data_IF_357099077611
#
_entry.id   IF_357099077611
#
_cell.length_a   1.000
_cell.length_b   1.000
_cell.length_c   1.000
_cell.angle_alpha   90.00
_cell.angle_beta   90.00
_cell.angle_gamma   90.00
#
_symmetry.space_group_name_H-M   'P 1'
#
loop_
_entity.id
_entity.type
_entity.pdbx_description
1 polymer ?
#
# COMPACT_ATOMS: atom_id res chain seq x y z
N UNK A 1 -13.03 -10.59 6.91
CA UNK A 1 -11.66 -10.57 6.14
C UNK A 1 -11.20 -11.49 5.57
N UNK A 2 -10.93 -11.23 4.40
CA UNK A 2 -10.27 -12.13 3.46
C UNK A 2 -8.54 -12.23 4.31
N UNK A 3 -8.15 -13.43 4.99
CA UNK A 3 -6.98 -14.00 5.57
C UNK A 3 -5.99 -13.98 4.28
N UNK A 4 -6.15 -14.50 3.57
CA UNK A 4 -5.01 -14.45 2.70
C UNK A 4 -4.21 -13.37 1.96
N UNK A 5 -5.52 -11.90 1.84
CA UNK A 5 -4.89 -11.01 1.18
C UNK A 5 -4.35 -10.02 2.54
N UNK A 6 -4.78 -10.36 3.78
CA UNK A 6 -4.03 -9.89 4.85
C UNK A 6 -2.60 -10.57 5.04
N UNK A 7 -2.55 -11.34 5.08
CA UNK A 7 -1.23 -12.15 4.86
C UNK A 7 -0.36 -11.40 3.43
N UNK A 8 -0.66 -11.25 2.07
CA UNK A 8 0.00 -10.46 1.52
C UNK A 8 0.56 -8.68 2.04
N UNK A 9 -0.73 -8.50 2.87
CA UNK A 9 0.20 -7.13 2.94
C UNK A 9 0.95 -7.30 3.97
N UNK A 10 0.88 -8.08 4.94
CA UNK A 10 2.28 -8.13 5.71
C UNK A 10 3.23 -8.86 5.35
N UNK A 11 3.30 -9.66 4.17
CA UNK A 11 4.33 -9.84 3.44
C UNK A 11 4.93 -8.26 2.53
N UNK A 12 4.13 -7.74 2.11
CA UNK A 12 4.55 -6.37 1.27
C UNK A 12 4.98 -5.64 2.47
N UNK A 13 4.66 -5.60 3.32
CA UNK A 13 5.29 -4.95 4.42
C UNK A 13 6.86 -5.08 4.80
N UNK A 14 7.36 -6.41 5.07
CA UNK A 14 7.86 -6.35 5.22
C UNK A 14 9.53 -6.81 3.70
N UNK A 15 8.80 -6.53 2.57
CA UNK A 15 9.60 -5.99 1.63
C UNK A 15 9.89 -4.88 1.68
N UNK A 16 9.12 -3.30 1.83
CA UNK A 16 9.38 -2.13 1.95
C UNK A 16 10.57 -2.14 3.32
N UNK A 17 10.64 -2.91 4.16
CA UNK A 17 11.36 -3.26 5.26
C UNK A 17 12.58 -3.61 4.70
N UNK A 18 12.72 -4.21 3.93
CA UNK A 18 13.98 -5.11 3.59
C UNK A 18 14.45 -3.99 2.49
N UNK A 19 13.70 -3.13 1.06
CA UNK A 19 13.66 -2.66 0.79
C UNK A 19 14.66 -1.29 1.14
N UNK A 20 14.26 -0.33 2.12
CA UNK A 20 14.92 0.77 3.21
C UNK A 20 16.42 0.56 3.59
N UNK A 21 16.44 -1.00 4.04
CA UNK A 21 17.28 -1.53 5.26
C UNK A 21 18.68 -1.78 4.54
N UNK A 22 19.10 -1.22 3.31
CA UNK A 22 20.28 -0.89 2.18
C UNK A 22 20.91 -2.05 2.25
N UNK A 23 20.13 -3.49 1.71
CA UNK A 23 20.97 -4.56 1.08
C UNK A 23 21.74 -3.87 -0.63
N UNK A 24 22.57 -3.72 -0.59
CA UNK A 24 23.39 -3.62 -2.37
C UNK A 24 22.62 -4.47 -3.27
N UNK A 25 21.77 -4.55 -3.81
CA UNK A 25 21.48 -5.99 -4.76
C UNK A 25 20.25 -5.11 -5.12
N UNK A 26 20.35 -4.69 -6.79
CA UNK A 26 18.81 -4.18 -7.52
C UNK A 26 17.83 -5.23 -7.62
N UNK A 27 17.90 -6.24 -6.76
CA UNK A 27 16.82 -7.16 -6.65
C UNK A 27 16.07 -7.11 -5.97
N UNK A 28 16.81 -6.36 -4.53
CA UNK A 28 16.19 -5.73 -3.11
C UNK A 28 15.92 -4.47 -3.61
N UNK A 29 16.29 -3.38 -4.49
CA UNK A 29 15.76 -2.45 -5.21
C UNK A 29 14.08 -2.27 -5.40
N UNK A 30 13.77 -3.54 -6.06
CA UNK A 30 12.54 -3.86 -6.83
C UNK A 30 11.34 -4.36 -5.75
N UNK A 31 11.75 -4.49 -4.69
CA UNK A 31 10.83 -4.94 -3.39
C UNK A 31 10.05 -3.84 -3.09
N UNK A 32 10.50 -2.69 -2.95
CA UNK A 32 9.94 -0.62 -2.84
C UNK A 32 8.96 -1.05 -3.98
N UNK A 33 8.82 -1.05 -4.85
CA UNK A 33 7.85 -1.17 -6.12
C UNK A 33 7.12 -1.60 -6.21
N UNK A 34 7.18 -3.00 -6.40
CA UNK A 34 6.54 -4.14 -6.26
C UNK A 34 5.42 -4.32 -4.72
N UNK A 35 5.93 -3.90 -3.75
CA UNK A 35 4.72 -3.56 -2.55
C UNK A 35 4.22 -2.43 -2.73
N UNK A 36 4.53 -1.21 -3.13
CA UNK A 36 3.48 -0.29 -3.45
C UNK A 36 2.53 -0.27 -4.55
N UNK A 37 2.84 -1.33 -5.65
CA UNK A 37 2.06 -1.64 -6.74
C UNK A 37 0.72 -2.91 -5.54
N UNK A 38 0.89 -3.33 -5.11
CA UNK A 38 0.59 -4.61 -3.97
C UNK A 38 -0.53 -3.51 -3.28
N UNK A 39 0.31 -2.64 -2.62
CA UNK A 39 -0.45 -1.84 -1.91
C UNK A 39 -1.40 -1.03 -2.22
N UNK A 40 -0.72 -0.58 -3.21
CA UNK A 40 -2.43 0.45 -3.92
C UNK A 40 -3.64 -0.17 -4.73
N UNK A 41 -2.86 -1.12 -5.53
CA UNK A 41 -4.09 -2.04 -5.98
C UNK A 41 -4.87 -2.58 -5.01
N UNK A 42 -4.19 -3.30 -3.84
CA UNK A 42 -5.17 -3.77 -2.60
C UNK A 42 -6.17 -2.88 -2.01
N UNK A 43 -6.00 -1.54 -1.55
CA UNK A 43 -6.32 -0.44 -1.41
C UNK A 43 -7.58 -0.16 -2.32
N UNK A 44 -7.60 -0.29 -3.58
CA UNK A 44 -8.43 -0.20 -4.42
C UNK A 44 -9.73 -1.48 -4.21
N UNK A 45 -9.11 -2.33 -4.29
CA UNK A 45 -10.20 -3.96 -4.13
C UNK A 45 -10.66 -4.01 -3.06
N UNK A 46 -9.92 -4.11 -1.93
CA UNK A 46 -10.69 -4.19 -0.87
C UNK A 46 -12.03 -3.21 -0.72
N UNK A 47 -11.35 -2.04 -0.63
CA UNK A 47 -12.55 -0.89 -0.59
C UNK A 47 -13.95 -0.87 -1.68
N UNK A 48 -13.47 -1.50 -3.19
CA UNK A 48 -14.25 -2.16 -3.87
C UNK A 48 -15.42 -3.60 -3.42
N UNK A 49 -14.98 -4.61 -2.99
CA UNK A 49 -15.32 -5.53 -2.20
C UNK A 49 -16.38 -4.74 -0.92
N UNK A 50 -16.03 -4.29 -0.44
CA UNK A 50 -16.87 -3.50 0.51
C UNK A 50 -17.98 -2.63 0.43
N UNK A 51 -18.10 -2.04 -0.70
CA UNK A 51 -18.86 -1.09 -1.36
C UNK A 51 -19.88 -1.23 -2.43
N UNK A 52 -19.05 -2.31 -3.26
CA UNK A 52 -19.94 -2.15 -5.00
C UNK A 52 -21.20 -3.04 -4.61
N UNK A 53 -21.36 -4.00 -3.86
CA UNK A 53 -23.12 -4.55 -4.55
C UNK A 53 -23.88 -3.42 -3.56
N UNK A 54 -23.35 -2.67 -2.90
CA UNK A 54 -24.24 -1.84 -1.81
C UNK A 54 -24.14 -0.23 -2.86
N UNK A 55 -23.57 -0.21 -3.28
CA UNK A 55 -23.50 0.86 -4.09
C UNK A 55 -24.43 0.40 -5.68
N UNK A 56 -24.44 -0.87 -6.42
CA UNK A 56 -25.09 -1.27 -7.12
C UNK A 56 -26.71 -1.48 -6.93
N UNK A 57 -27.07 -1.69 -5.53
CA UNK A 57 -28.41 -1.96 -4.63
C UNK A 57 -28.45 -0.03 -4.35
N UNK A 58 -28.39 1.20 -5.30
CA UNK A 58 -28.56 2.16 -4.90
C UNK A 58 -28.58 3.30 -3.79
N UNK A 59 -27.46 2.17 -3.12
CA UNK A 59 -26.71 2.92 -1.70
C UNK A 59 -26.50 4.32 -1.83
N UNK A 60 -26.23 5.33 -1.67
CA UNK A 60 -25.41 6.80 -1.59
C UNK A 60 -24.17 6.44 -0.33
N UNK A 61 -22.66 6.63 -0.78
CA UNK A 61 -21.49 6.72 0.34
C UNK A 61 -21.63 7.97 0.73
N UNK A 62 -22.20 8.33 2.31
CA UNK A 62 -21.96 9.59 3.01
C UNK A 62 -20.49 10.21 3.04
N UNK A 63 -19.73 10.91 1.94
CA UNK A 63 -18.47 11.24 1.72
C UNK A 63 -17.81 11.80 3.04
N UNK A 64 -18.38 12.52 3.44
CA UNK A 64 -17.57 13.32 4.83
C UNK A 64 -17.63 11.47 6.05
N UNK A 65 -18.39 11.02 6.08
CA UNK A 65 -18.27 9.56 7.11
C UNK A 65 -17.29 8.63 6.51
N UNK A 66 -17.15 8.76 5.07
CA UNK A 66 -16.15 8.02 4.15
C UNK A 66 -15.01 8.37 4.56
N UNK A 67 -14.56 9.63 4.44
CA UNK A 67 -13.69 10.61 4.69
C UNK A 67 -12.60 10.70 5.50
N UNK A 68 -13.51 10.85 6.41
CA UNK A 68 -13.55 10.45 8.11
C UNK A 68 -12.76 9.23 9.13
N UNK A 69 -13.88 8.75 8.24
CA UNK A 69 -12.90 7.09 8.47
C UNK A 69 -11.84 6.37 7.87
N UNK A 70 -11.36 6.82 7.24
CA UNK A 70 -10.06 6.80 6.12
C UNK A 70 -8.68 7.75 6.85
N UNK A 71 -9.18 8.86 7.23
CA UNK A 71 -8.07 10.04 7.93
C UNK A 71 -7.76 9.49 9.09
N UNK A 72 -9.20 9.09 10.00
CA UNK A 72 -8.23 8.91 11.53
C UNK A 72 -8.01 7.47 11.33
N UNK A 73 -8.25 6.38 10.67
CA UNK A 73 -7.06 5.35 10.19
C UNK A 73 -6.22 6.08 10.06
N UNK A 74 -5.43 6.62 9.34
CA UNK A 74 -4.33 6.70 8.62
C UNK A 74 -3.51 8.14 10.01
N UNK A 75 -4.00 8.83 10.00
CA UNK A 75 -3.06 10.15 10.35
C UNK A 75 -2.65 10.28 12.00
N UNK A 76 -3.65 9.59 12.77
CA UNK A 76 -2.61 9.28 13.72
C UNK A 76 -1.14 8.79 13.97
N UNK A 77 -1.14 7.86 13.75
CA UNK A 77 0.49 6.77 13.35
C UNK A 77 1.03 8.08 12.50
N UNK A 78 0.21 8.11 11.07
CA UNK A 78 1.39 9.05 10.14
C UNK A 78 1.79 10.12 10.69
N UNK A 79 1.17 11.06 11.75
CA UNK A 79 1.71 12.43 12.32
C UNK A 79 2.83 11.94 13.27
N UNK A 80 2.44 10.89 14.32
CA UNK A 80 3.74 10.55 15.23
C UNK A 80 4.62 10.06 14.28
N UNK A 81 4.72 9.30 13.24
CA UNK A 81 5.90 9.43 12.43
C UNK A 81 6.50 9.91 12.00
N UNK A 82 6.14 11.33 11.67
CA UNK A 82 6.19 12.87 11.18
C UNK A 82 7.25 13.53 12.30
N UNK A 83 6.41 13.56 13.52
CA UNK A 83 6.45 14.08 14.91
C UNK A 83 8.18 13.41 15.08
N UNK A 84 8.26 11.94 15.08
CA UNK A 84 9.34 11.32 15.46
C UNK A 84 10.35 11.23 14.74
N UNK A 85 10.46 11.52 13.49
CA UNK A 85 11.26 11.78 12.29
C UNK A 85 11.38 13.06 12.34
N UNK A 86 11.24 14.20 12.71
CA UNK A 86 11.03 15.27 13.00
C UNK A 86 12.13 15.73 14.66
N UNK A 87 11.97 15.20 15.46
CA UNK A 87 12.72 15.24 16.66
C UNK A 87 14.10 13.89 16.09
N UNK A 88 14.16 13.36 15.40
CA UNK A 88 15.19 12.77 15.02
C UNK A 88 16.31 13.72 14.50
N UNK A 89 15.70 14.19 13.85
CA UNK A 89 16.34 15.71 12.62
C UNK A 89 16.80 16.82 13.40
N UNK A 90 16.20 16.90 14.80
CA UNK A 90 16.48 18.08 16.17
C UNK A 90 15.91 19.34 15.30
N UNK A 91 14.23 18.98 14.16
CA UNK A 91 13.53 20.34 14.23
C UNK A 91 14.43 21.28 12.99
N UNK A 92 15.19 20.29 12.55
CA UNK A 92 16.06 21.12 11.09
C UNK A 92 15.46 21.01 9.72
N UNK A 93 14.01 20.24 9.84
CA UNK A 93 12.98 21.12 8.75
C UNK A 93 12.28 21.57 8.70
N UNK A 94 12.67 22.35 7.35
CA UNK A 94 12.16 24.19 7.28
C UNK A 94 10.15 24.25 7.08
N UNK A 95 9.83 24.61 7.61
CA UNK A 95 8.36 24.88 7.89
C UNK A 95 7.55 24.59 5.96
N UNK A 96 8.73 25.53 5.35
CA UNK A 96 7.42 25.20 3.83
C UNK A 96 7.77 23.54 3.37
N UNK A 97 8.70 22.44 3.75
CA UNK A 97 8.62 21.35 3.31
C UNK A 97 7.49 20.35 4.43
N UNK A 98 7.92 20.89 5.76
CA UNK A 98 6.56 20.57 6.84
C UNK A 98 5.69 20.37 6.70
N UNK A 99 4.71 21.81 6.12
CA UNK A 99 3.68 21.77 5.96
C UNK A 99 2.80 21.09 5.08
N UNK A 100 3.18 20.53 3.78
CA UNK A 100 2.67 19.90 2.91
C UNK A 100 2.91 18.53 3.02
N UNK A 101 3.75 18.06 4.06
CA UNK A 101 4.31 16.92 4.42
C UNK A 101 2.98 16.49 5.87
N UNK A 102 2.56 17.51 6.69
CA UNK A 102 1.68 16.57 7.93
C UNK A 102 0.32 16.81 6.76
N UNK A 103 0.08 17.83 5.83
CA UNK A 103 -1.05 18.21 5.56
C UNK A 103 -0.98 16.61 4.20
N UNK A 104 -0.40 15.64 4.34
CA UNK A 104 -0.30 14.62 3.26
C UNK A 104 0.08 15.37 2.02
N UNK A 105 0.35 16.23 1.13
CA UNK A 105 0.19 16.82 0.23
C UNK A 105 2.09 16.75 -0.40
N UNK A 106 2.41 15.97 0.25
CA UNK A 106 4.28 16.42 -0.28
C UNK A 106 4.44 15.83 -1.48
N UNK A 107 3.47 14.74 -1.76
CA UNK A 107 3.85 13.98 -3.53
C UNK A 107 3.17 14.87 -4.34
N UNK A 108 2.57 16.15 -4.32
CA UNK A 108 1.92 17.32 -4.80
C UNK A 108 3.53 17.81 -5.76
N UNK A 109 4.11 17.75 -4.98
CA UNK A 109 5.19 18.90 -5.52
C UNK A 109 6.50 17.71 -5.86
N UNK A 110 6.84 17.84 -7.55
CA UNK A 110 7.66 16.53 -7.77
C UNK A 110 8.88 16.91 -7.69
N UNK A 111 9.28 17.45 -7.03
CA UNK A 111 10.53 17.41 -5.66
C UNK A 111 10.96 16.72 -4.55
N UNK A 112 12.33 15.46 -5.32
CA UNK A 112 12.80 15.19 -4.16
C UNK A 112 12.63 15.68 -2.82
N UNK A 113 13.16 17.04 -2.53
CA UNK A 113 13.11 17.60 -1.36
C UNK A 113 11.95 17.64 -0.73
N UNK A 114 11.04 17.82 -1.59
CA UNK A 114 9.58 17.64 -0.38
C UNK A 114 8.99 16.72 -0.57
N UNK A 115 8.92 15.46 -1.69
CA UNK A 115 8.07 14.61 -1.32
C UNK A 115 8.92 13.23 -0.11
N UNK A 116 10.35 13.69 0.07
CA UNK A 116 11.14 12.74 0.89
C UNK A 116 11.26 13.55 2.35
N UNK A 117 10.57 14.90 2.62
CA UNK A 117 11.54 16.05 3.55
C UNK A 117 11.24 15.20 4.85
N UNK A 118 10.05 14.56 5.13
CA UNK A 118 10.02 13.69 6.87
C UNK A 118 10.19 12.17 6.64
N UNK A 119 9.54 11.84 7.17
CA UNK A 119 9.31 10.19 6.96
C UNK A 119 9.47 9.69 5.13
N UNK A 120 10.41 9.83 4.51
CA UNK A 120 10.64 9.25 3.41
C UNK A 120 9.82 8.41 2.46
N UNK A 121 9.44 7.46 3.68
CA UNK A 121 8.20 6.44 2.50
C UNK A 121 6.78 7.05 2.44
N UNK A 122 6.36 8.14 3.28
CA UNK A 122 5.10 8.07 3.36
C UNK A 122 4.39 9.42 1.98
N UNK A 123 5.42 9.55 1.02
CA UNK A 123 4.59 10.42 -0.10
C UNK A 123 3.23 8.88 -0.41
N UNK A 124 3.67 7.45 -0.37
CA UNK A 124 2.57 6.87 -1.03
C UNK A 124 1.34 7.23 0.31
N UNK A 125 1.21 7.65 0.94
CA UNK A 125 0.34 8.11 1.93
C UNK A 125 -0.57 9.26 1.65
N UNK A 126 -0.07 9.87 0.79
CA UNK A 126 -0.22 11.44 0.06
C UNK A 126 -1.24 11.07 -1.48
N UNK A 127 -0.44 10.08 -1.93
CA UNK A 127 -1.02 9.17 -2.94
C UNK A 127 -2.54 8.87 -2.85
N UNK A 128 -2.48 7.97 -1.81
CA UNK A 128 -3.62 7.36 -1.11
C UNK A 128 -4.77 8.18 -0.82
N UNK A 129 -4.64 9.25 -0.08
CA UNK A 129 -5.00 10.07 -0.19
C UNK A 129 -6.46 10.64 -1.31
N UNK A 130 -5.09 11.05 -2.24
CA UNK A 130 -6.16 11.20 -3.73
C UNK A 130 -7.07 10.31 -4.03
N UNK A 131 -6.77 8.81 -3.95
CA UNK A 131 -6.98 7.54 -4.35
C UNK A 131 -8.68 7.46 -3.65
N UNK A 132 -8.43 7.79 -2.26
CA UNK A 132 -9.82 8.08 -1.66
C UNK A 132 -10.59 8.77 -1.72
N UNK A 133 -10.18 10.70 -1.71
CA UNK A 133 -11.33 11.10 -2.54
C UNK A 133 -11.83 10.91 -3.97
N UNK A 134 -10.94 10.26 -4.93
CA UNK A 134 -12.14 9.98 -5.98
C UNK A 134 -12.41 9.00 -5.53
N UNK A 135 -12.86 8.16 -4.81
CA UNK A 135 -13.05 6.48 -4.66
C UNK A 135 -14.36 6.60 -5.25
N UNK A 136 -15.21 7.47 -4.41
CA UNK A 136 -16.22 7.61 -4.09
C UNK A 136 -17.19 7.59 -5.58
N UNK A 137 -16.58 9.31 -6.06
CA UNK A 137 -16.96 9.52 -8.10
C UNK A 137 -16.56 8.15 -8.94
N UNK A 138 -15.50 7.24 -8.59
CA UNK A 138 -14.94 6.15 -9.53
C UNK A 138 -15.72 4.97 -9.07
N UNK A 139 -16.07 4.47 -7.86
CA UNK A 139 -17.16 3.42 -7.78
C UNK A 139 -18.21 3.84 -8.43
N UNK A 140 -18.93 4.89 -8.05
CA UNK A 140 -20.21 4.99 -8.63
C UNK A 140 -20.29 5.09 -10.12
N UNK A 141 -19.42 5.14 -10.70
CA UNK A 141 -19.63 5.58 -12.60
C UNK A 141 -19.02 4.23 -12.80
N UNK A 142 -18.14 3.24 -11.87
CA UNK A 142 -17.61 2.09 -12.26
C UNK A 142 -18.97 1.30 -12.23
N UNK A 143 -19.47 1.69 -11.34
CA UNK A 143 -21.11 0.27 -10.95
C UNK A 143 -22.20 0.90 -11.85
N UNK A 144 -22.63 1.88 -11.32
CA UNK A 144 -23.88 2.77 -12.30
C UNK A 144 -23.79 3.19 -14.10
N UNK A 145 -22.47 3.52 -14.25
CA UNK A 145 -22.32 3.82 -16.07
C UNK A 145 -20.98 3.16 -16.26
N UNK A 146 -21.05 1.76 -16.55
CA UNK A 146 -19.81 1.02 -16.93
C UNK A 146 -18.88 1.38 -18.04
N UNK A 147 -19.63 1.60 -19.18
CA UNK A 147 -19.38 1.98 -20.50
C UNK A 147 -18.59 3.58 -20.75
N UNK A 148 -19.47 4.45 -19.69
CA UNK A 148 -18.46 5.67 -19.41
C UNK A 148 -17.42 5.27 -18.79
N UNK A 149 -17.63 4.59 -17.75
CA UNK A 149 -16.07 4.43 -16.67
C UNK A 149 -14.99 4.18 -18.06
N UNK A 150 -15.56 3.23 -18.41
CA UNK A 150 -14.55 2.18 -19.63
C UNK A 150 -13.96 3.34 -20.21
N UNK A 151 -15.22 4.14 -21.33
CA UNK A 151 -14.14 5.39 -21.90
C UNK A 151 -13.26 6.59 -21.71
N UNK A 152 -13.60 7.08 -20.44
CA UNK A 152 -12.54 7.94 -18.96
C UNK A 152 -11.57 7.07 -18.91
N UNK A 153 -11.44 6.09 -18.44
CA UNK A 153 -10.41 5.61 -17.94
C UNK A 153 -9.47 4.34 -19.21
N UNK A 154 -10.02 4.16 -20.29
CA UNK A 154 -9.12 4.32 -21.10
C UNK A 154 -8.41 5.45 -21.53
N UNK A 155 -9.13 6.62 -21.91
CA UNK A 155 -8.40 7.62 -22.35
C UNK A 155 -7.38 8.12 -21.35
N UNK A 156 -7.78 7.50 -19.96
CA UNK A 156 -6.99 8.36 -18.85
C UNK A 156 -5.55 7.23 -19.19
N UNK A 157 -5.95 6.01 -19.30
CA UNK A 157 -4.54 5.12 -19.44
C UNK A 157 -3.82 5.26 -20.58
N UNK A 158 -4.22 5.80 -21.55
CA UNK A 158 -3.78 6.15 -23.13
C UNK A 158 -2.60 7.97 -22.40
N UNK A 159 -3.70 8.51 -21.99
CA UNK A 159 -2.49 9.32 -21.13
C UNK A 159 -1.55 9.40 -20.37
N UNK A 160 -1.73 8.34 -19.48
CA UNK A 160 -0.84 8.11 -18.32
C UNK A 160 0.45 7.34 -19.01
N UNK A 161 -0.21 6.10 -20.24
CA UNK A 161 0.93 5.72 -20.87
C UNK A 161 1.84 6.78 -22.07
N UNK A 162 1.11 7.69 -22.37
CA UNK A 162 1.92 8.72 -23.59
C UNK A 162 2.62 9.75 -22.38
N UNK A 163 2.36 9.89 -21.29
CA UNK A 163 2.79 10.81 -20.35
C UNK A 163 4.32 10.12 -19.98
N UNK A 164 4.10 8.47 -19.30
CA UNK A 164 5.24 7.69 -19.28
C UNK A 164 6.10 7.64 -20.30
N UNK A 165 5.85 7.41 -21.28
CA UNK A 165 6.79 7.40 -22.54
C UNK A 165 7.38 8.49 -23.16
N UNK A 166 6.82 9.75 -23.19
CA UNK A 166 7.65 10.98 -23.58
C UNK A 166 7.93 11.95 -22.77
N UNK A 167 7.57 11.75 -21.44
CA UNK A 167 8.60 12.32 -20.27
C UNK A 167 9.66 12.25 -20.17
N UNK A 168 10.76 13.47 -19.88
CA UNK A 168 12.01 13.52 -19.77
C UNK A 168 12.57 12.70 -18.40
N UNK A 169 13.60 11.45 -18.99
CA UNK A 169 14.32 10.46 -17.87
C UNK A 169 14.20 11.11 -15.81
N UNK A 170 14.63 12.19 -16.68
CA UNK A 170 14.61 12.58 -14.83
C UNK A 170 13.84 13.11 -13.98
N UNK A 171 12.24 13.09 -14.91
CA UNK A 171 10.92 13.81 -14.24
C UNK A 171 10.15 12.06 -14.21
N UNK A 172 10.69 10.76 -14.52
CA UNK A 172 10.12 9.57 -14.68
C UNK A 172 9.75 9.48 -13.31
N UNK A 173 10.68 9.11 -12.39
CA UNK A 173 10.87 9.28 -10.76
C UNK A 173 9.53 9.91 -10.34
N UNK A 174 9.57 11.02 -10.19
CA UNK A 174 8.98 12.44 -9.40
C UNK A 174 7.67 12.55 -9.95
N UNK A 175 7.24 12.26 -11.34
CA UNK A 175 6.32 12.07 -11.62
C UNK A 175 5.23 10.96 -12.17
N UNK A 176 6.31 10.05 -13.07
CA UNK A 176 5.09 8.48 -13.12
C UNK A 176 4.79 7.40 -11.59
N UNK A 177 6.26 7.63 -11.11
CA UNK A 177 6.09 7.24 -9.66
C UNK A 177 5.78 7.57 -8.62
N UNK A 178 5.76 9.20 -8.32
CA UNK A 178 5.56 9.73 -6.64
C UNK A 178 4.56 10.47 -7.09
N UNK A 179 3.98 11.03 -7.63
CA UNK A 179 2.94 12.13 -8.13
C UNK A 179 1.52 11.56 -8.40
N UNK A 180 0.57 11.47 -7.26
CA UNK A 180 -0.35 11.29 -6.99
C UNK A 180 -1.77 10.82 -7.99
N UNK A 181 -1.78 11.53 -9.18
CA UNK A 181 -2.74 11.24 -10.22
C UNK A 181 -2.00 10.48 -11.16
N UNK A 182 -0.90 9.84 -10.60
CA UNK A 182 0.03 9.21 -11.94
C UNK A 182 -0.06 7.23 -10.76
N UNK A 183 -0.17 7.33 -9.90
CA UNK A 183 -0.62 6.13 -8.78
C UNK A 183 -2.54 5.96 -9.03
N UNK A 184 -2.98 6.37 -9.25
CA UNK A 184 -4.41 6.66 -9.20
C UNK A 184 -4.93 5.42 -10.12
N UNK A 185 -4.61 5.01 -11.52
CA UNK A 185 -4.65 3.74 -12.06
C UNK A 185 -4.16 2.34 -11.62
N UNK A 186 -3.27 2.20 -10.80
CA UNK A 186 -3.53 1.14 -10.22
C UNK A 186 -4.49 0.81 -9.00
N UNK A 187 -4.52 1.83 -8.08
CA UNK A 187 -5.78 1.67 -7.65
C UNK A 187 -6.95 1.69 -7.76
N UNK A 188 -7.03 1.90 -9.35
CA UNK A 188 -8.64 2.01 -10.30
C UNK A 188 -8.34 0.69 -10.97
N UNK A 189 -7.42 0.07 -11.30
CA UNK A 189 -7.22 -1.70 -11.70
C UNK A 189 -7.64 -2.32 -10.46
N UNK A 190 -7.44 -2.32 -8.95
CA UNK A 190 -7.74 -2.76 -7.77
C UNK A 190 -9.46 -2.90 -7.76
N UNK A 191 -9.99 -1.67 -8.24
CA UNK A 191 -11.37 -1.67 -8.04
C UNK A 191 -12.07 -2.58 -9.67
N UNK A 192 -11.17 -2.24 -10.50
CA UNK A 192 -12.22 -3.24 -11.76
C UNK A 192 -11.44 -4.60 -11.53
N UNK A 193 -10.68 -5.04 -10.91
CA UNK A 193 -10.48 -6.53 -10.36
C UNK A 193 -11.93 -7.06 -9.20
N UNK A 194 -11.84 -6.04 -7.98
CA UNK A 194 -12.93 -6.07 -7.29
C UNK A 194 -14.25 -6.38 -8.09
N UNK A 195 -14.61 -5.89 -8.61
CA UNK A 195 -15.68 -5.87 -9.52
C UNK A 195 -16.55 -7.34 -10.39
N UNK A 196 -14.57 -7.50 -11.04
CA UNK A 196 -14.94 -8.78 -11.79
C UNK A 196 -15.06 -10.04 -10.98
N UNK A 197 -14.10 -10.38 -9.81
CA UNK A 197 -13.59 -11.13 -8.99
C UNK A 197 -14.84 -12.25 -9.04
N UNK A 198 -16.38 -11.76 -8.57
CA UNK A 198 -17.19 -12.57 -8.74
C UNK A 198 -17.42 -13.63 -9.56
N UNK A 199 -17.54 -13.22 -10.36
CA UNK A 199 -17.53 -13.88 -11.79
C UNK A 199 -16.45 -15.08 -12.23
N UNK A 200 -15.42 -14.82 -11.44
CA UNK A 200 -13.84 -15.45 -11.44
C UNK A 200 -14.12 -16.63 -10.52
N UNK A 201 -15.30 -17.09 -9.96
CA UNK A 201 -15.93 -18.41 -8.77
C UNK A 201 -15.79 -19.22 -9.50
N UNK A 202 -14.93 -20.00 -8.85
CA UNK A 202 -14.44 -21.46 -9.32
C UNK A 202 -14.33 -22.44 -8.70
N UNK A 203 -14.07 -23.73 -8.61
CA UNK A 203 -13.58 -24.68 -7.78
C UNK A 203 -13.08 -25.73 -8.40
N UNK A 204 -11.20 -25.17 -8.21
CA UNK A 204 -10.64 -26.24 -8.96
C UNK A 204 -10.17 -27.17 -7.91
N UNK A 205 -9.16 -28.46 -8.03
CA UNK A 205 -8.76 -29.17 -7.04
C UNK A 205 -7.44 -28.55 -6.92
N UNK A 206 -7.34 -28.54 -5.75
CA UNK A 206 -5.74 -28.30 -5.00
C UNK A 206 -4.88 -27.89 -5.37
N UNK A 207 -4.53 -28.88 -6.23
CA UNK A 207 -3.22 -29.21 -6.46
C UNK A 207 -3.17 -27.92 -8.11
N UNK A 208 -4.36 -27.95 -8.64
CA UNK A 208 -4.22 -26.67 -9.71
C UNK A 208 -4.53 -25.39 -8.78
N UNK A 209 -4.64 -24.96 -7.77
CA UNK A 209 -4.77 -23.47 -7.34
C UNK A 209 -3.51 -23.81 -6.82
N UNK A 210 -2.69 -24.76 -6.14
CA UNK A 210 -1.30 -24.86 -5.72
C UNK A 210 -0.78 -24.21 -7.21
N UNK A 211 -0.53 -24.93 -8.21
CA UNK A 211 0.06 -24.52 -9.58
C UNK A 211 -0.16 -23.19 -9.91
N UNK A 212 -1.06 -22.56 -9.80
CA UNK A 212 -1.55 -21.19 -10.53
C UNK A 212 -1.06 -19.92 -9.20
N UNK A 213 -1.59 -20.48 -7.92
CA UNK A 213 -0.59 -19.63 -6.88
C UNK A 213 0.75 -19.41 -6.95
N UNK A 214 1.46 -20.31 -7.22
CA UNK A 214 2.96 -20.35 -7.31
C UNK A 214 3.65 -20.54 -8.76
N UNK A 215 2.61 -20.59 -9.59
CA UNK A 215 3.30 -19.92 -10.63
C UNK A 215 3.18 -18.30 -10.81
N UNK A 216 2.19 -17.53 -10.22
CA UNK A 216 2.35 -15.98 -10.64
C UNK A 216 3.57 -15.54 -8.87
N UNK A 217 3.59 -16.24 -7.86
CA UNK A 217 4.43 -16.42 -7.31
C UNK A 217 5.94 -16.43 -7.76
N UNK A 218 6.17 -17.12 -9.32
CA UNK A 218 7.38 -17.41 -9.59
C UNK A 218 7.61 -16.33 -10.58
N UNK A 219 6.36 -15.52 -10.88
CA UNK A 219 6.44 -14.74 -11.83
C UNK A 219 7.01 -13.39 -11.30
N UNK A 220 6.23 -13.04 -10.08
CA UNK A 220 6.94 -12.30 -9.51
C UNK A 220 8.47 -12.29 -9.35
N UNK A 221 8.83 -13.54 -8.70
CA UNK A 221 10.41 -13.37 -8.52
C UNK A 221 11.18 -13.68 -9.70
N UNK A 222 11.06 -14.09 -11.01
CA UNK A 222 11.58 -13.72 -12.01
C UNK A 222 11.67 -11.93 -12.16
N UNK A 223 10.18 -11.58 -11.77
CA UNK A 223 10.50 -10.32 -12.71
C UNK A 223 11.56 -9.32 -11.25
N UNK A 224 11.57 -9.65 -10.38
CA UNK A 224 12.51 -9.12 -9.06
C UNK A 224 13.57 -9.48 -9.93
N UNK A 225 14.03 -10.61 -10.36
CA UNK A 225 15.51 -11.03 -10.17
C UNK A 225 15.93 -9.81 -11.85
N UNK A 226 15.32 -10.35 -13.06
CA UNK A 226 15.41 -9.16 -13.83
C UNK A 226 15.13 -7.37 -13.91
N UNK A 227 14.96 -7.36 -12.70
CA UNK A 227 13.83 -6.09 -12.34
C UNK A 227 15.59 -4.96 -12.97
N UNK A 228 16.78 -5.24 -12.46
CA UNK A 228 18.08 -4.34 -12.31
C UNK A 228 18.03 -3.99 -14.61
N UNK A 229 17.90 -4.77 -15.25
CA UNK A 229 17.69 -4.49 -16.50
C UNK A 229 16.23 -3.81 -16.99
N UNK A 230 15.83 -3.47 -16.20
CA UNK A 230 14.50 -2.89 -16.84
C UNK A 230 14.82 -1.51 -16.76
N UNK A 231 14.49 -1.36 -17.87
CA UNK A 231 14.14 0.70 -17.85
C UNK A 231 13.79 1.44 -16.86
N UNK A 232 14.01 2.77 -16.30
CA UNK A 232 13.09 2.99 -15.01
C UNK A 232 11.25 3.60 -15.64
N UNK A 233 11.73 3.78 -16.72
CA UNK A 233 10.44 4.00 -17.48
C UNK A 233 9.11 3.25 -17.18
N UNK A 234 9.83 1.54 -17.56
CA UNK A 234 8.97 0.35 -17.12
C UNK A 234 8.75 0.12 -15.96
N UNK A 235 10.28 0.19 -15.46
CA UNK A 235 10.14 -0.57 -14.11
C UNK A 235 9.11 0.70 -12.81
N UNK A 236 9.22 1.59 -12.86
CA UNK A 236 8.17 2.65 -12.18
C UNK A 236 6.95 2.89 -12.61
N UNK A 237 6.76 2.26 -13.84
CA UNK A 237 4.71 3.21 -14.34
C UNK A 237 4.07 1.24 -14.32
N UNK A 238 4.06 0.59 -15.17
CA UNK A 238 3.15 -0.57 -15.07
C UNK A 238 4.32 -1.69 -14.76
N UNK A 239 5.11 -2.50 -14.51
CA UNK A 239 6.08 -3.77 -14.22
C UNK A 239 5.45 -4.49 -13.48
N UNK A 240 4.64 -4.06 -13.00
CA UNK A 240 4.01 -4.95 -11.49
C UNK A 240 2.61 -5.09 -11.83
N UNK A 241 2.20 -4.36 -12.21
CA UNK A 241 0.33 -4.31 -12.42
C UNK A 241 -0.57 -5.55 -12.94
N UNK A 242 0.35 -6.41 -13.76
CA UNK A 242 -0.25 -7.82 -13.92
C UNK A 242 -0.05 -9.09 -13.19
N UNK A 243 1.00 -8.76 -12.39
CA UNK A 243 1.49 -10.18 -11.47
C UNK A 243 0.76 -9.40 -9.91
N UNK A 244 0.92 -8.37 -9.62
CA UNK A 244 0.35 -7.92 -7.94
C UNK A 244 -1.10 -8.05 -8.58
N UNK A 245 -1.77 -8.17 -9.45
CA UNK A 245 -3.36 -8.04 -9.79
C UNK A 245 -3.74 -9.58 -10.00
N UNK A 246 -2.97 -9.86 -10.68
CA UNK A 246 -3.09 -11.64 -10.46
C UNK A 246 -2.86 -12.68 -9.29
N UNK A 247 -1.86 -12.29 -8.42
CA UNK A 247 -1.87 -12.30 -7.45
C UNK A 247 -3.27 -11.89 -6.09
N UNK A 248 -3.29 -11.04 -5.85
CA UNK A 248 -4.41 -10.07 -5.25
C UNK A 248 -6.41 -11.45 -5.37
N UNK A 249 -5.97 -11.58 -7.24
CA UNK A 249 -7.10 -12.08 -7.74
C UNK A 249 -7.13 -13.85 -7.44
N UNK A 250 -6.51 -14.24 -7.52
CA UNK A 250 -5.93 -15.72 -7.22
C UNK A 250 -5.58 -15.88 -5.62
N UNK A 251 -5.60 -15.38 -4.47
CA UNK A 251 -5.30 -14.93 -3.56
C UNK A 251 -6.92 -15.12 -2.21
N UNK A 252 -7.53 -14.33 -3.28
CA UNK A 252 -9.24 -13.95 -2.81
C UNK A 252 -10.29 -15.17 -3.43
N UNK A 253 -9.96 -15.58 -5.09
CA UNK A 253 -10.83 -16.15 -5.11
C UNK A 253 -10.96 -17.87 -4.96
N UNK A 254 -9.61 -18.35 -4.36
CA UNK A 254 -9.01 -19.77 -3.40
C UNK A 254 -9.02 -19.23 -2.07
N UNK A 255 -9.27 -18.38 -1.64
CA UNK A 255 -9.11 -18.06 0.01
C UNK A 255 -9.81 -18.80 0.81
N UNK A 256 -10.73 -19.57 0.16
CA UNK A 256 -11.71 -20.77 1.13
C UNK A 256 -10.93 -22.09 0.93
N UNK A 257 -9.94 -22.35 -0.15
CA UNK A 257 -9.54 -23.73 -0.54
C UNK A 257 -8.93 -24.26 0.46
N UNK A 258 -8.58 -25.31 0.57
CA UNK A 258 -8.03 -26.29 1.75
C UNK A 258 -6.99 -26.85 0.79
N UNK A 259 -5.72 -25.44 0.27
CA UNK A 259 -4.85 -26.04 -0.47
C UNK A 259 -3.16 -25.33 0.26
N UNK A 260 -2.23 -26.16 -0.34
CA UNK A 260 -0.74 -25.79 0.56
C UNK A 260 -0.45 -24.63 0.58
N UNK A 261 -0.58 -23.42 -0.53
CA UNK A 261 -0.37 -22.35 -0.60
C UNK A 261 -1.00 -21.49 0.15
N UNK A 262 -2.59 -21.86 0.28
CA UNK A 262 -3.38 -21.19 0.59
C UNK A 262 -3.22 -21.24 2.43
N UNK A 263 -2.64 -22.65 2.76
CA UNK A 263 -2.60 -22.62 4.00
C UNK A 263 -1.57 -22.09 4.54
N UNK A 264 0.09 -22.04 3.89
CA UNK A 264 0.52 -20.75 4.28
C UNK A 264 0.07 -19.10 4.19
N UNK A 265 -0.58 -18.95 3.49
CA UNK A 265 -1.10 -17.34 3.58
C UNK A 265 -2.21 -17.50 4.95
N UNK A 266 -2.94 -18.62 5.48
CA UNK A 266 -3.31 -18.85 6.60
C UNK A 266 -2.73 -19.07 7.80
N UNK A 267 -1.90 -18.85 7.89
CA UNK A 267 -0.43 -18.85 9.05
C UNK A 267 -1.44 -17.69 9.75
N UNK A 268 -1.37 -17.86 11.11
CA UNK A 268 -1.58 -16.71 12.22
C UNK A 268 -0.91 -15.42 12.02
N UNK A 269 0.91 -16.08 11.96
CA UNK A 269 1.81 -15.33 12.28
C UNK A 269 2.06 -14.17 11.34
N UNK A 270 1.41 -14.57 9.89
CA UNK A 270 1.13 -13.90 8.28
C UNK A 270 0.16 -12.66 8.53
N UNK A 271 -0.68 -13.49 8.88
CA UNK A 271 -2.24 -12.41 8.98
C UNK A 271 -2.06 -11.50 10.53
N UNK A 272 -1.93 -11.60 10.92
CA UNK A 272 -1.05 -10.71 12.23
C UNK A 272 -0.42 -9.64 11.75
N UNK A 273 0.72 -10.18 11.36
CA UNK A 273 1.82 -9.18 10.51
C UNK A 273 1.04 -7.97 9.57
N UNK A 274 -0.09 -8.92 8.86
CA UNK A 274 -0.83 -8.09 8.13
C UNK A 274 -1.59 -6.67 8.89
N UNK A 275 -2.61 -7.54 10.38
CA UNK A 275 -2.97 -6.38 10.65
C UNK A 275 -2.18 -5.58 11.01
N UNK A 276 -1.10 -5.34 11.55
CA UNK A 276 0.02 -4.17 12.23
C UNK A 276 0.81 -3.36 10.69
N UNK A 277 0.80 -3.92 9.55
CA UNK A 277 1.75 -3.48 8.10
C UNK A 277 1.14 -2.29 7.94
N UNK A 278 0.42 -1.38 8.77
CA UNK A 278 0.02 -0.29 8.50
C UNK A 278 1.20 0.50 9.30
N UNK A 279 1.09 0.39 10.63
CA UNK A 279 2.01 0.87 11.81
C UNK A 279 3.71 0.45 11.79
N UNK A 280 3.82 -0.91 10.80
CA UNK A 280 5.19 -1.45 10.47
C UNK A 280 5.91 -0.54 9.53
N UNK A 281 5.14 0.11 8.18
CA UNK A 281 5.09 0.52 6.93
C UNK A 281 5.24 2.07 7.62
N UNK A 282 4.71 2.72 8.53
CA UNK A 282 5.09 4.10 9.47
C UNK A 282 6.40 4.74 9.62
N UNK A 283 6.07 3.31 10.62
CA UNK A 283 7.48 3.38 11.73
C UNK A 283 8.76 2.71 11.58
N UNK A 284 9.22 1.73 10.15
CA UNK A 284 10.60 1.03 9.71
C UNK A 284 11.28 2.33 9.93
N UNK A 285 11.00 3.39 8.96
CA UNK A 285 12.10 4.37 8.98
C UNK A 285 12.87 5.07 10.18
N UNK A 286 11.61 5.91 10.86
CA UNK A 286 12.35 6.30 12.41
C UNK A 286 12.82 5.18 13.02
N UNK A 287 12.66 3.81 12.95
CA UNK A 287 13.64 2.74 14.20
C UNK A 287 14.20 2.21 13.17
N UNK A 288 14.81 2.56 12.04
CA UNK A 288 16.05 1.95 10.98
C UNK A 288 17.23 3.22 12.06
N UNK A 289 16.66 4.59 11.81
CA UNK A 289 17.45 5.36 12.44
C UNK A 289 17.95 5.58 13.52
N UNK A 290 16.91 5.06 14.67
CA UNK A 290 17.24 4.71 15.92
C UNK A 290 18.07 3.58 16.03
N UNK A 291 18.28 2.24 15.58
CA UNK A 291 18.65 0.96 15.45
C UNK A 291 20.16 2.00 15.23
N UNK A 292 20.15 2.55 14.06
CA UNK A 292 21.75 2.66 13.43
C UNK A 292 22.30 3.20 14.48
N UNK A 293 21.63 4.80 15.10
CA UNK A 293 22.14 5.82 15.98
C UNK A 293 22.56 4.65 17.26
N UNK A 294 21.46 3.50 18.01
CA UNK A 294 21.95 2.71 19.32
C UNK A 294 23.43 1.70 18.81
N UNK A 295 23.37 1.24 17.33
CA UNK A 295 23.93 0.29 17.19
C UNK A 295 25.41 1.54 17.23
N UNK A 296 25.79 2.07 16.51
CA UNK A 296 26.67 3.28 16.41
C UNK A 296 27.14 3.67 18.05
N UNK A 297 26.27 3.70 19.15
CA UNK A 297 26.90 4.14 20.74
C UNK A 297 27.12 2.88 21.00
N UNK A 298 26.83 1.76 20.91
CA UNK A 298 27.20 0.87 21.37
C UNK A 298 28.49 0.13 20.63
N UNK A 299 29.39 0.56 19.73
CA UNK A 299 30.12 -0.10 18.54
C UNK A 299 29.86 -0.89 18.81
N UNK A 300 28.67 -1.84 18.53
CA UNK A 300 27.64 -3.08 17.85
C UNK A 300 28.44 -2.82 16.49
N UNK A 301 29.27 -4.20 15.63
CA UNK A 301 28.77 -4.54 14.54
C UNK A 301 29.21 -5.74 13.93
N UNK A 302 27.55 -5.76 13.56
CA UNK A 302 27.16 -6.86 13.48
C UNK A 302 26.87 -7.94 11.87
N UNK A 303 27.25 -8.58 11.28
CA UNK A 303 27.01 -9.65 9.62
C UNK A 303 25.65 -8.85 9.09
N UNK A 304 25.56 -8.16 8.03
CA UNK A 304 24.49 -7.85 7.56
C UNK A 304 23.17 -8.55 7.30
N UNK A 305 23.48 -9.65 7.80
CA UNK A 305 21.97 -10.39 7.57
C UNK A 305 21.40 -10.60 9.28
N UNK A 306 22.17 -10.55 10.06
CA UNK A 306 22.13 -10.60 11.52
C UNK A 306 21.17 -9.35 11.88
N UNK A 307 22.50 -8.26 11.08
CA UNK A 307 21.58 -6.93 11.54
C UNK A 307 19.93 -6.69 11.05
N UNK A 308 20.14 -7.41 9.94
CA UNK A 308 18.82 -7.20 9.69
C UNK A 308 17.38 -7.77 9.99
N UNK A 309 17.70 -9.08 10.46
CA UNK A 309 17.05 -9.99 11.07
C UNK A 309 16.24 -9.41 12.59
N UNK A 310 17.26 -9.01 13.16
CA UNK A 310 17.14 -8.20 14.75
C UNK A 310 16.75 -6.95 14.30
N UNK A 311 17.08 -5.63 13.61
CA UNK A 311 16.53 -4.61 12.93
C UNK A 311 14.95 -5.25 13.05
N UNK A 312 14.71 -5.92 11.90
CA UNK A 312 13.32 -6.40 11.36
C UNK A 312 12.47 -6.77 12.99
N UNK A 313 12.82 -7.75 13.51
CA UNK A 313 12.19 -8.26 14.80
C UNK A 313 11.70 -7.01 15.77
N UNK A 314 12.86 -6.19 15.93
CA UNK A 314 12.54 -4.69 16.76
C UNK A 314 11.57 -3.86 16.09
N UNK A 315 11.39 -3.64 15.00
CA UNK A 315 10.30 -3.00 14.05
C UNK A 315 9.19 -4.05 13.89
N UNK A 316 8.85 -4.85 14.15
CA UNK A 316 7.74 -5.75 14.25
C UNK A 316 7.00 -5.37 15.50
N UNK A 317 7.66 -5.17 16.15
CA UNK A 317 7.89 -5.23 18.14
C UNK A 317 6.85 -3.82 18.08
N UNK A 318 7.56 -3.17 17.37
CA UNK A 318 7.36 -0.82 17.60
C UNK A 318 6.29 -0.85 17.03
N UNK A 319 6.12 -1.62 15.79
CA UNK A 319 5.09 -1.64 15.00
C UNK A 319 3.80 -2.19 15.40
N UNK A 320 3.90 -3.48 16.10
CA UNK A 320 2.79 -3.95 17.14
C UNK A 320 2.24 -2.96 18.37
N UNK A 321 3.43 -2.63 18.77
CA UNK A 321 2.76 -1.83 19.80
C UNK A 321 2.32 -0.13 19.53
N UNK A 322 2.33 0.22 18.51
CA UNK A 322 1.74 1.30 17.63
C UNK A 322 0.70 1.48 17.39
N UNK A 323 0.27 -0.25 16.69
CA UNK A 323 -1.18 -0.58 16.48
C UNK A 323 -2.08 -0.51 17.60
N UNK A 324 -1.73 -1.59 18.37
CA UNK A 324 -1.95 -2.06 20.08
C UNK A 324 -2.27 -0.60 20.61
N UNK A 325 -1.56 -0.13 20.84
CA UNK A 325 -1.72 1.29 21.91
C UNK A 325 -2.04 2.26 21.30
N UNK A 326 -2.19 2.61 20.02
CA UNK A 326 -2.44 3.93 19.52
C UNK A 326 -3.75 3.79 18.39
N UNK A 327 -3.29 3.01 17.14
CA UNK A 327 -4.06 2.98 16.28
C UNK A 327 -5.83 1.89 16.42
N UNK A 328 -5.46 1.41 17.23
CA UNK A 328 -6.38 0.19 17.39
C UNK A 328 -7.56 0.86 18.36
N UNK A 329 -7.22 1.39 19.55
CA UNK A 329 -8.27 2.23 20.45
C UNK A 329 -8.49 3.81 19.28
N UNK A 330 -8.02 4.15 18.97
CA UNK A 330 -8.28 5.57 18.16
C UNK A 330 -9.70 5.16 17.14
N UNK A 331 -9.31 4.08 16.42
CA UNK A 331 -10.40 3.46 15.35
C UNK A 331 -11.60 3.07 15.98
N UNK A 332 -11.40 2.56 17.00
CA UNK A 332 -12.36 2.08 18.12
C UNK A 332 -13.29 3.03 18.18
N UNK A 333 -12.74 4.31 18.78
CA UNK A 333 -13.45 5.32 19.32
C UNK A 333 -14.27 5.82 18.16
N UNK A 334 -13.99 6.27 17.10
CA UNK A 334 -14.40 7.18 16.19
C UNK A 334 -15.24 5.77 15.29
N UNK A 335 -15.61 4.65 15.45
CA UNK A 335 -16.52 3.96 14.96
C UNK A 335 -17.65 4.00 15.92
N UNK A 336 -17.29 3.99 17.18
CA UNK A 336 -18.57 4.54 18.35
C UNK A 336 -19.38 5.57 17.99
N UNK A 337 -18.28 6.66 17.78
CA UNK A 337 -18.75 7.99 17.73
C UNK A 337 -19.44 8.39 16.25
N UNK A 338 -19.59 7.62 15.25
CA UNK A 338 -20.10 7.81 14.11
C UNK A 338 -21.02 7.45 13.94
N UNK A 339 -21.39 5.74 14.63
CA UNK A 339 -22.78 4.87 14.81
C UNK A 339 -23.55 5.43 16.01
N UNK A 340 -23.37 6.54 16.73
CA UNK A 340 -23.91 7.27 17.67
C UNK A 340 -25.00 7.91 16.98
N UNK A 341 -23.98 8.96 15.76
CA UNK A 341 -24.70 9.71 15.02
C UNK A 341 -25.79 9.28 14.01
N UNK A 342 -25.63 7.92 13.46
CA UNK A 342 -26.45 7.69 12.55
C UNK A 342 -27.74 6.80 13.04
N UNK A 343 -28.24 6.91 14.76
CA UNK A 343 -29.39 6.35 14.94
C UNK A 343 -30.20 7.53 15.33
N UNK A 344 -31.29 8.19 14.09
CA UNK A 344 -32.00 8.84 14.72
C UNK A 344 -32.32 9.21 15.81
N UNK A 345 -32.79 10.23 16.80
CA UNK A 345 -32.94 10.19 18.13
C UNK A 345 -35.03 10.19 17.50
N UNK A 346 -35.66 10.05 18.31
CA UNK A 346 -37.05 9.56 17.65
C UNK A 346 -37.63 10.86 17.93
#
# INVERSE_FOLDING_TARGET
MIKSLQSLRGVAAILIVAHHFGFNSGMVDSFGDCAVAIFMMLSGFVLTLGYHERVAAGYHIPCRNFMLKRIFRIAPLYILGQLYILALYRFAISPAKLIPDLLMLQSWIPSPEFYFSGNAPTWFVSDLMLCYLLFIPTITLLTRKPRLFTYIFSGYLIAYFLCAAFIPETLVHPIVYIFPPMQFPVFVLGMVLAKRYSALRCNPSGGIVNLIVATVIIAIIVQMWFYPEVTPRLSLSSYWWITAGALIVALTVFDNLRCLIIRLFHIRALVALGNVSYALYIFHIPFLYTWRIICRHLGLTLSLNVDFVIFTALAIIGGTLAHLLIEKPLTKKLDSLLRRKAIPQP
#
